data_IF_126443496364
#
_entry.id   IF_126443496364
#
_cell.length_a   1.000
_cell.length_b   1.000
_cell.length_c   1.000
_cell.angle_alpha   90.00
_cell.angle_beta   90.00
_cell.angle_gamma   90.00
#
_symmetry.space_group_name_H-M   'P 1'
#
loop_
_entity.id
_entity.type
_entity.pdbx_description
1 polymer ?
#
# COMPACT_ATOMS: atom_id res chain seq x y z
N UNK A 1 15.80 5.11 -14.52
CA UNK A 1 14.31 4.65 -14.51
C UNK A 1 14.19 3.33 -14.44
N UNK A 2 14.26 2.92 -12.69
CA UNK A 2 13.82 1.77 -12.35
C UNK A 2 12.98 1.29 -11.40
N UNK A 3 11.30 1.83 -12.84
CA UNK A 3 10.24 1.56 -12.41
C UNK A 3 10.66 0.02 -12.85
N UNK A 4 9.73 -0.56 -11.45
CA UNK A 4 10.72 -1.86 -11.52
C UNK A 4 9.17 -2.91 -11.98
N UNK A 5 8.21 -2.69 -11.64
CA UNK A 5 6.54 -3.17 -12.67
C UNK A 5 5.73 -2.27 -12.75
N UNK A 6 5.11 -2.50 -13.63
CA UNK A 6 3.55 -2.51 -13.54
C UNK A 6 2.21 -3.24 -13.72
N UNK A 7 1.52 -3.10 -13.53
CA UNK A 7 0.30 -4.30 -13.62
C UNK A 7 -0.48 -3.19 -14.00
N UNK A 8 -1.34 -4.16 -15.06
CA UNK A 8 -2.80 -3.73 -15.31
C UNK A 8 -4.12 -3.97 -14.77
N UNK A 9 -4.47 -3.79 -13.83
CA UNK A 9 -5.51 -4.67 -13.10
C UNK A 9 -6.87 -4.77 -13.98
N UNK A 10 -7.40 -3.96 -14.51
CA UNK A 10 -8.21 -3.85 -15.65
C UNK A 10 -8.26 -2.89 -16.69
N UNK A 11 -9.17 -2.29 -17.03
CA UNK A 11 -8.90 -0.68 -17.88
C UNK A 11 -9.23 0.45 -17.38
N UNK A 12 -9.27 0.25 -15.74
CA UNK A 12 -9.65 1.69 -15.11
C UNK A 12 -8.19 2.07 -14.21
N UNK A 13 -8.08 0.28 -13.91
CA UNK A 13 -7.11 0.10 -12.51
C UNK A 13 -5.42 -0.05 -13.09
N UNK A 14 -4.42 0.32 -12.11
CA UNK A 14 -3.06 0.11 -12.75
C UNK A 14 -2.40 0.49 -11.00
N UNK A 15 -1.36 -0.43 -11.49
CA UNK A 15 -0.46 -0.73 -10.55
C UNK A 15 1.43 -0.13 -10.89
N UNK A 16 1.69 0.87 -10.18
CA UNK A 16 3.07 1.24 -10.47
C UNK A 16 3.91 0.69 -9.31
N UNK A 17 4.97 0.26 -9.57
CA UNK A 17 6.24 -0.16 -8.16
C UNK A 17 7.34 0.55 -8.66
N UNK A 18 8.19 1.26 -8.15
CA UNK A 18 9.16 1.59 -7.77
C UNK A 18 10.61 1.51 -7.49
N UNK A 19 11.46 0.80 -7.56
CA UNK A 19 13.22 -0.02 -6.93
C UNK A 19 13.99 1.74 -7.15
N UNK A 20 14.17 2.06 -5.47
CA UNK A 20 14.42 3.15 -4.87
C UNK A 20 16.03 2.97 -5.02
N UNK A 21 16.95 2.85 -6.33
CA UNK A 21 18.51 3.22 -6.63
C UNK A 21 18.69 4.57 -6.76
N UNK A 22 18.23 5.41 -6.84
CA UNK A 22 19.39 6.65 -7.24
C UNK A 22 18.90 7.50 -6.07
N UNK A 23 20.23 8.37 -6.39
CA UNK A 23 20.22 9.45 -4.97
C UNK A 23 18.97 10.19 -4.86
N UNK A 24 18.85 11.44 -4.13
CA UNK A 24 17.86 11.79 -3.42
C UNK A 24 17.78 13.14 -4.67
N UNK A 25 19.23 13.60 -4.92
CA UNK A 25 19.43 14.99 -6.06
C UNK A 25 18.44 14.21 -7.03
N UNK A 26 19.37 13.29 -7.73
CA UNK A 26 18.78 12.63 -9.12
C UNK A 26 17.17 12.55 -9.20
N UNK A 27 16.64 12.07 -7.76
CA UNK A 27 14.86 11.55 -7.73
C UNK A 27 14.59 13.42 -8.22
N UNK A 28 15.28 14.38 -7.24
CA UNK A 28 14.64 15.88 -7.09
C UNK A 28 14.52 16.38 -8.43
N UNK A 29 15.73 16.14 -9.59
CA UNK A 29 16.26 16.44 -10.90
C UNK A 29 14.94 16.45 -11.68
N UNK A 30 14.37 18.09 -11.91
CA UNK A 30 13.53 18.26 -12.83
C UNK A 30 11.64 18.23 -12.34
N UNK A 31 11.79 17.48 -10.80
CA UNK A 31 10.64 17.99 -10.02
C UNK A 31 10.43 19.36 -9.71
N UNK A 32 9.28 19.91 -10.00
CA UNK A 32 8.28 20.69 -9.37
C UNK A 32 7.41 20.01 -7.71
N UNK A 33 7.91 20.92 -7.20
CA UNK A 33 6.99 20.49 -5.54
C UNK A 33 6.17 21.88 -5.41
N UNK A 34 4.89 21.27 -4.64
CA UNK A 34 3.86 22.40 -4.17
C UNK A 34 5.31 22.96 -2.47
N UNK A 35 4.41 24.13 -2.82
CA UNK A 35 5.30 24.56 -1.14
C UNK A 35 5.39 23.65 0.03
N UNK A 36 4.27 23.11 0.03
CA UNK A 36 3.12 21.85 1.42
C UNK A 36 4.28 20.82 0.91
N UNK A 37 4.59 20.15 -0.26
CA UNK A 37 5.46 19.01 -0.59
C UNK A 37 6.80 19.29 -0.08
N UNK A 38 7.59 20.17 -0.82
CA UNK A 38 8.47 20.99 -0.14
C UNK A 38 9.04 20.74 1.17
N UNK A 39 8.24 21.82 1.81
CA UNK A 39 8.12 21.80 3.30
C UNK A 39 8.05 20.01 4.06
N UNK A 40 7.20 19.34 3.55
CA UNK A 40 7.29 18.13 3.95
C UNK A 40 8.47 17.05 3.89
N UNK A 41 8.85 17.00 2.72
CA UNK A 41 10.09 16.25 2.40
C UNK A 41 11.27 16.83 3.26
N UNK A 42 11.68 18.18 3.51
CA UNK A 42 12.85 18.99 3.91
C UNK A 42 12.53 18.68 5.49
N UNK A 43 11.34 18.57 5.79
CA UNK A 43 11.21 18.03 7.55
C UNK A 43 11.20 16.47 7.92
N UNK A 44 11.77 15.54 6.87
CA UNK A 44 12.14 14.31 6.43
C UNK A 44 13.51 13.86 7.23
N UNK A 45 13.84 13.12 8.37
CA UNK A 45 14.57 13.25 9.07
C UNK A 45 15.15 11.64 8.49
N UNK A 46 14.90 11.15 7.85
CA UNK A 46 15.33 9.94 7.05
C UNK A 46 15.14 10.19 5.38
N UNK A 47 16.73 9.70 5.24
CA UNK A 47 17.27 10.01 3.57
C UNK A 47 15.92 8.85 2.72
N UNK A 48 16.28 8.13 3.20
CA UNK A 48 14.90 6.77 2.36
C UNK A 48 13.84 7.22 2.28
N UNK A 49 13.08 7.56 3.78
CA UNK A 49 11.88 7.80 2.97
C UNK A 49 11.74 9.35 2.49
N UNK A 50 12.59 10.22 2.42
CA UNK A 50 12.74 11.48 1.04
C UNK A 50 12.68 10.73 -0.29
N UNK A 51 13.43 9.67 -0.33
CA UNK A 51 14.24 8.97 -1.82
C UNK A 51 12.95 8.48 -1.92
N UNK A 52 11.81 8.00 -1.03
CA UNK A 52 10.23 7.28 -1.05
C UNK A 52 9.43 8.17 -1.95
N UNK A 53 9.43 9.02 -0.73
CA UNK A 53 8.40 10.68 -1.06
C UNK A 53 8.94 11.45 -2.41
N UNK A 54 9.78 11.00 -2.54
CA UNK A 54 10.21 11.39 -4.66
C UNK A 54 10.20 10.69 -5.59
N UNK A 55 10.23 9.05 -5.05
CA UNK A 55 9.82 8.46 -6.14
C UNK A 55 8.30 8.20 -6.19
N UNK A 56 7.31 8.25 -5.64
CA UNK A 56 5.98 8.42 -6.00
C UNK A 56 5.68 9.30 -6.60
N UNK A 57 6.66 10.39 -7.06
CA UNK A 57 6.65 11.91 -8.26
C UNK A 57 6.39 11.18 -9.53
N UNK A 58 7.37 10.90 -9.21
CA UNK A 58 7.97 9.78 -10.79
C UNK A 58 7.14 8.40 -10.88
N UNK A 59 6.43 7.82 -10.17
CA UNK A 59 5.27 6.85 -10.45
C UNK A 59 3.97 7.61 -10.91
N UNK A 60 3.73 8.66 -10.18
CA UNK A 60 2.58 9.86 -10.67
C UNK A 60 2.99 10.04 -12.51
N UNK A 61 3.89 10.97 -12.59
CA UNK A 61 4.38 11.07 -13.92
C UNK A 61 4.15 10.22 -14.92
N UNK A 62 4.19 8.56 -14.70
CA UNK A 62 3.83 8.07 -15.42
C UNK A 62 2.61 8.09 -16.12
N UNK A 63 1.77 8.46 -15.75
CA UNK A 63 0.06 8.76 -16.10
C UNK A 63 -0.24 10.13 -15.80
N UNK A 64 0.92 11.27 -16.19
CA UNK A 64 1.07 12.37 -16.51
C UNK A 64 0.47 13.47 -15.23
N UNK A 65 0.58 13.07 -14.24
CA UNK A 65 0.31 13.64 -12.92
C UNK A 65 1.06 14.39 -12.35
N UNK A 66 1.30 15.31 -11.98
CA UNK A 66 2.34 15.88 -10.86
C UNK A 66 2.25 16.47 -9.83
N UNK A 67 2.89 16.92 -9.20
CA UNK A 67 2.64 16.99 -7.52
C UNK A 67 1.34 17.97 -7.25
N UNK A 68 1.21 19.37 -8.35
CA UNK A 68 0.69 19.73 -8.23
C UNK A 68 -1.33 19.20 -8.51
N UNK A 69 -0.95 18.08 -8.60
CA UNK A 69 -2.72 17.04 -8.94
C UNK A 69 -3.21 16.61 -7.73
N UNK A 70 -2.11 16.21 -6.89
CA UNK A 70 -2.15 15.55 -5.62
C UNK A 70 -2.39 16.23 -4.28
N UNK A 71 -3.49 16.23 -3.51
CA UNK A 71 -3.75 16.78 -2.23
C UNK A 71 -4.25 15.81 -1.49
N UNK A 72 -4.10 16.30 -0.09
CA UNK A 72 -4.21 15.05 0.92
C UNK A 72 -5.39 15.87 1.93
N UNK A 73 -6.80 14.79 2.03
CA UNK A 73 -7.41 15.23 3.30
C UNK A 73 -6.83 15.40 4.77
N UNK A 74 -8.42 15.74 5.46
CA UNK A 74 -8.00 15.88 7.03
C UNK A 74 -7.56 14.62 7.89
N UNK A 75 -7.84 13.44 7.25
CA UNK A 75 -7.43 11.92 7.45
C UNK A 75 -5.97 12.11 7.00
N UNK A 76 -5.19 12.09 6.11
CA UNK A 76 -4.00 11.88 5.05
C UNK A 76 -4.26 11.55 4.28
N UNK A 77 -5.79 10.96 3.72
CA UNK A 77 -5.53 10.07 2.56
C UNK A 77 -5.44 11.17 1.18
N UNK A 78 -4.54 10.48 0.43
CA UNK A 78 -4.32 10.98 -0.70
C UNK A 78 -5.46 10.93 -1.46
N UNK A 79 -5.54 12.28 -2.35
CA UNK A 79 -5.88 12.64 -3.50
C UNK A 79 -5.95 12.85 -4.82
N UNK A 80 -6.61 12.95 -5.49
CA UNK A 80 -5.98 13.43 -7.24
C UNK A 80 -7.09 14.27 -7.44
N UNK A 81 -6.67 15.36 -8.39
CA UNK A 81 -7.54 16.74 -8.54
C UNK A 81 -8.68 16.33 -9.74
N UNK A 82 -8.60 15.36 -10.14
CA UNK A 82 -10.02 14.46 -11.12
C UNK A 82 -10.51 13.45 -10.59
N UNK A 83 -11.27 12.90 -10.71
CA UNK A 83 -12.42 11.84 -11.10
C UNK A 83 -11.56 10.28 -10.30
N UNK A 84 -10.11 10.32 -10.68
CA UNK A 84 -9.32 9.31 -10.41
C UNK A 84 -8.99 9.21 -8.67
N UNK A 85 -9.13 7.70 -8.17
CA UNK A 85 -8.67 7.57 -6.81
C UNK A 85 -7.00 7.15 -6.76
N UNK A 86 -5.85 7.49 -5.74
CA UNK A 86 -4.94 7.30 -5.64
C UNK A 86 -4.72 6.45 -4.47
N UNK A 87 -3.98 5.33 -3.95
CA UNK A 87 -3.18 5.08 -3.18
C UNK A 87 -1.79 4.82 -3.03
N UNK A 88 -0.88 5.48 -1.98
CA UNK A 88 0.10 5.12 -2.09
C UNK A 88 1.08 4.25 -1.21
N UNK A 89 1.95 3.64 -0.97
CA UNK A 89 3.04 3.06 -0.26
C UNK A 89 4.36 3.26 -0.38
N UNK A 90 5.16 2.92 0.96
CA UNK A 90 6.50 3.03 1.18
C UNK A 90 6.54 1.99 1.67
N UNK A 91 8.34 1.10 1.10
CA UNK A 91 8.12 0.10 2.46
C UNK A 91 9.79 0.37 1.95
N UNK A 92 11.10 0.79 2.54
CA UNK A 92 12.71 0.23 2.41
C UNK A 92 12.35 1.28 0.89
N UNK A 93 13.43 0.34 0.18
CA UNK A 93 13.98 0.55 -1.12
C UNK A 93 12.64 -0.04 -2.06
N UNK A 94 11.68 0.59 -1.69
CA UNK A 94 10.30 0.32 -2.57
C UNK A 94 9.35 1.30 -2.44
N UNK A 95 8.80 1.62 -3.60
CA UNK A 95 7.52 2.39 -3.46
C UNK A 95 6.91 1.83 -4.67
N UNK A 96 5.30 2.19 -4.23
CA UNK A 96 4.33 1.78 -4.98
C UNK A 96 2.90 3.04 -5.07
N UNK A 97 2.19 3.06 -6.12
CA UNK A 97 1.08 3.94 -6.57
C UNK A 97 0.03 2.74 -7.18
N UNK A 98 -1.38 3.02 -7.07
CA UNK A 98 -2.04 2.20 -7.47
C UNK A 98 -3.35 3.70 -7.85
N UNK A 99 -3.66 3.44 -8.87
CA UNK A 99 -4.26 4.59 -9.96
C UNK A 99 -6.01 3.43 -10.01
N UNK A 100 -7.18 4.18 -10.05
CA UNK A 100 -8.30 3.57 -10.70
C UNK A 100 -9.65 4.65 -10.65
N UNK A 101 -10.72 4.28 -11.39
CA UNK A 101 -12.14 5.05 -11.42
C UNK A 101 -12.50 4.74 -10.34
N UNK A 102 -12.28 3.39 -9.26
CA UNK A 102 -12.89 3.22 -7.73
C UNK A 102 -11.98 3.55 -7.18
N UNK A 103 -12.67 3.68 -5.82
CA UNK A 103 -11.77 3.19 -4.46
C UNK A 103 -10.62 2.30 -4.31
N UNK A 104 -9.74 2.39 -4.13
CA UNK A 104 -8.45 1.78 -4.09
C UNK A 104 -7.55 1.68 -2.64
N UNK A 105 -6.94 0.84 -2.38
CA UNK A 105 -5.99 0.41 -1.29
C UNK A 105 -4.60 -0.06 -2.04
N UNK A 106 -3.34 0.35 -1.49
CA UNK A 106 -2.57 -0.41 -2.16
C UNK A 106 -1.35 -0.68 -0.76
N UNK A 107 -0.57 -1.22 -0.53
CA UNK A 107 0.48 -1.40 0.42
C UNK A 107 1.98 -2.51 -0.07
N UNK A 108 3.08 -2.11 0.11
CA UNK A 108 4.01 -2.85 0.11
C UNK A 108 4.70 -2.75 1.48
N UNK A 109 5.43 -3.91 1.96
CA UNK A 109 6.02 -4.23 3.41
C UNK A 109 7.08 -5.10 2.89
N UNK A 110 8.39 -4.92 3.54
CA UNK A 110 9.80 -5.38 3.71
C UNK A 110 9.56 -7.22 5.19
N UNK A 111 9.15 -8.17 4.50
CA UNK A 111 9.73 -9.02 5.05
C UNK A 111 10.41 -9.62 6.58
N UNK A 112 10.07 -9.64 7.84
CA UNK A 112 10.93 -9.40 8.55
C UNK A 112 10.50 -9.82 10.25
N UNK A 113 10.94 -10.29 10.50
CA UNK A 113 10.39 -11.30 12.30
C UNK A 113 10.17 -10.60 13.13
N UNK A 114 10.14 -8.69 12.82
CA UNK A 114 9.03 -8.01 13.40
C UNK A 114 7.45 -7.61 13.56
N UNK A 115 7.32 -8.76 12.08
CA UNK A 115 5.70 -9.10 12.04
C UNK A 115 4.94 -9.60 12.82
N UNK A 116 5.96 -11.39 13.50
CA UNK A 116 5.55 -12.28 14.30
C UNK A 116 5.21 -11.52 15.58
N UNK A 117 5.88 -10.88 15.99
CA UNK A 117 6.21 -9.77 17.23
C UNK A 117 4.66 -8.65 17.59
N UNK A 118 4.08 -8.52 16.50
CA UNK A 118 3.35 -7.70 16.41
C UNK A 118 1.78 -7.83 16.12
N UNK A 119 1.71 -9.73 15.25
CA UNK A 119 0.98 -9.98 14.83
C UNK A 119 -0.22 -10.00 15.85
N UNK A 120 -0.28 -10.29 16.66
CA UNK A 120 -1.71 -9.83 18.22
C UNK A 120 -2.37 -8.83 18.26
N UNK A 121 -1.97 -8.16 17.11
CA UNK A 121 -2.49 -6.32 17.09
C UNK A 121 -3.30 -6.44 15.94
N UNK A 122 -3.35 -7.01 15.06
CA UNK A 122 -4.26 -6.89 13.86
C UNK A 122 -4.98 -8.61 13.53
N UNK A 123 -4.22 -9.76 13.75
CA UNK A 123 -4.87 -11.19 13.33
C UNK A 123 -4.69 -11.87 14.77
N UNK A 124 -5.78 -12.83 15.00
CA UNK A 124 -5.87 -13.98 16.06
C UNK A 124 -4.35 -14.82 15.95
N UNK A 125 -3.78 -14.54 16.51
CA UNK A 125 -2.20 -15.36 16.29
C UNK A 125 -2.76 -17.18 16.35
N UNK A 126 -4.03 -17.76 16.99
CA UNK A 126 -4.20 -19.22 16.84
C UNK A 126 -4.71 -19.52 15.56
N UNK A 127 -4.87 -18.66 14.35
CA UNK A 127 -5.13 -19.21 13.37
C UNK A 127 -3.69 -19.69 12.67
N UNK A 128 -3.00 -19.17 12.90
CA UNK A 128 -1.41 -19.74 11.94
C UNK A 128 -0.51 -20.77 12.81
N UNK A 129 -1.33 -20.99 13.93
CA UNK A 129 -0.54 -22.32 14.81
C UNK A 129 0.04 -23.65 14.08
N UNK A 130 -0.89 -24.00 12.72
CA UNK A 130 -0.51 -25.08 12.03
C UNK A 130 0.66 -24.69 11.18
N UNK A 131 1.12 -23.12 10.73
CA UNK A 131 2.17 -23.39 10.38
C UNK A 131 3.63 -23.62 11.15
N UNK A 132 3.91 -24.60 10.99
CA UNK A 132 5.39 -25.12 11.95
C UNK A 132 6.56 -24.39 11.33
N UNK A 133 6.86 -23.96 10.09
CA UNK A 133 7.99 -22.90 9.83
C UNK A 133 7.87 -21.59 9.68
N UNK A 134 8.80 -20.93 10.73
CA UNK A 134 8.59 -19.33 11.07
C UNK A 134 8.79 -18.50 9.86
N UNK A 135 9.65 -18.55 8.50
CA UNK A 135 9.72 -18.27 7.67
C UNK A 135 8.11 -18.11 6.52
N UNK A 136 7.61 -19.12 6.66
CA UNK A 136 5.89 -19.04 6.33
C UNK A 136 5.17 -18.72 6.89
N UNK A 137 5.55 -18.60 8.12
CA UNK A 137 4.38 -17.32 9.37
C UNK A 137 4.47 -16.16 8.91
N UNK A 138 5.77 -16.18 9.07
CA UNK A 138 6.43 -14.26 8.31
C UNK A 138 5.70 -13.81 7.17
N UNK A 139 6.31 -14.62 6.19
CA UNK A 139 4.94 -14.58 4.78
C UNK A 139 3.88 -14.04 5.29
N UNK A 140 3.09 -15.23 5.79
CA UNK A 140 1.71 -15.27 5.73
C UNK A 140 1.05 -13.85 6.69
N UNK A 141 1.54 -13.60 7.42
CA UNK A 141 1.33 -12.49 8.75
C UNK A 141 1.85 -11.20 7.95
N UNK A 142 2.72 -11.43 6.99
CA UNK A 142 3.14 -9.70 5.92
C UNK A 142 2.23 -9.39 4.97
N UNK A 143 1.79 -10.91 4.16
CA UNK A 143 0.76 -11.09 3.32
C UNK A 143 -0.53 -10.11 3.93
N UNK A 144 -1.06 -10.31 5.29
CA UNK A 144 -2.42 -10.14 6.03
C UNK A 144 -2.30 -9.14 6.70
N UNK A 145 -0.99 -8.51 6.93
CA UNK A 145 -0.59 -6.94 7.61
C UNK A 145 -0.52 -6.09 6.23
N UNK A 146 -0.22 -6.09 5.08
CA UNK A 146 -0.24 -5.64 3.56
C UNK A 146 -1.83 -5.23 2.99
N UNK A 147 -2.54 -6.70 3.45
CA UNK A 147 -3.95 -6.71 3.21
C UNK A 147 -4.96 -5.84 3.97
N UNK A 148 -4.27 -6.08 5.36
CA UNK A 148 -5.36 -4.73 5.94
C UNK A 148 -4.92 -3.42 5.81
N UNK A 149 -3.66 -2.88 5.57
CA UNK A 149 -3.39 -1.69 5.55
C UNK A 149 -3.92 -1.08 3.90
N UNK A 150 -4.15 -2.02 3.00
CA UNK A 150 -4.47 -1.37 1.94
C UNK A 150 -5.94 -1.61 2.51
N UNK A 151 -6.67 -2.42 2.96
CA UNK A 151 -8.41 -1.84 3.09
C UNK A 151 -8.59 -1.00 3.86
N UNK A 152 -7.70 -0.44 4.73
CA UNK A 152 -7.64 0.87 5.39
C UNK A 152 -7.01 2.19 4.65
N UNK A 153 -6.64 1.90 3.87
CA UNK A 153 -6.50 3.05 2.96
C UNK A 153 -8.03 2.70 2.33
N UNK A 154 -8.13 2.09 1.40
CA UNK A 154 -9.42 2.45 1.22
C UNK A 154 -10.49 2.91 1.31
N UNK A 155 -10.56 2.42 2.66
CA UNK A 155 -12.06 2.51 3.56
C UNK A 155 -11.59 3.63 3.88
N UNK A 156 -10.67 4.02 4.50
CA UNK A 156 -10.21 5.94 4.86
C UNK A 156 -10.87 6.26 6.17
N UNK A 157 -11.30 5.33 7.19
CA UNK A 157 -12.26 6.30 8.10
C UNK A 157 -11.75 5.90 9.37
N UNK A 158 -11.63 6.78 10.29
CA UNK A 158 -10.90 6.85 11.48
C UNK A 158 -11.51 5.83 12.76
N UNK A 159 -10.43 5.40 13.51
CA UNK A 159 -11.25 4.31 14.58
C UNK A 159 -11.36 3.11 14.22
N UNK A 160 -11.12 2.46 12.82
CA UNK A 160 -11.46 1.51 12.65
C UNK A 160 -10.24 0.46 13.06
N UNK A 161 -10.64 -0.51 13.95
CA UNK A 161 -9.22 -1.60 14.44
C UNK A 161 -9.46 -2.63 13.75
N UNK A 162 -7.88 -3.31 13.18
CA UNK A 162 -7.41 -4.38 12.26
C UNK A 162 -7.94 -5.57 12.84
N UNK A 163 -7.73 -5.57 13.62
CA UNK A 163 -8.38 -6.86 14.88
C UNK A 163 -10.00 -7.26 14.42
N UNK A 164 -10.09 -5.91 15.20
CA UNK A 164 -11.87 -6.03 15.35
C UNK A 164 -12.84 -5.94 14.01
N UNK A 165 -12.19 -5.23 12.99
CA UNK A 165 -13.11 -4.51 12.06
C UNK A 165 -12.92 -4.70 10.56
N UNK A 166 -11.52 -5.64 10.18
CA UNK A 166 -10.97 -5.98 9.34
C UNK A 166 -10.53 -7.53 9.20
N UNK A 167 -11.43 -8.39 8.45
CA UNK A 167 -10.99 -9.63 8.40
C UNK A 167 -10.84 -9.88 7.04
N UNK A 168 -9.70 -10.76 7.07
CA UNK A 168 -9.27 -11.56 5.58
C UNK A 168 -9.12 -13.14 5.85
N UNK A 169 -9.80 -13.34 4.54
CA UNK A 169 -10.52 -14.45 4.47
C UNK A 169 -9.02 -15.29 4.57
N UNK A 170 -9.07 -16.44 4.59
CA UNK A 170 -8.38 -17.80 4.69
C UNK A 170 -7.90 -17.82 3.32
N UNK A 171 -5.89 -18.12 3.41
CA UNK A 171 -5.84 -18.67 2.21
C UNK A 171 -4.63 -19.25 1.67
N UNK A 172 -3.80 -19.99 0.76
CA UNK A 172 -2.78 -20.46 0.97
C UNK A 172 -1.78 -19.64 0.06
N UNK A 173 -0.32 -19.73 0.72
CA UNK A 173 0.86 -19.06 -0.03
C UNK A 173 1.03 -19.39 -1.47
N UNK A 174 1.03 -19.80 -2.33
CA UNK A 174 0.94 -20.28 -3.42
C UNK A 174 -0.56 -19.80 -3.97
N UNK A 175 -1.69 -18.81 -3.34
CA UNK A 175 -2.60 -18.04 -4.15
C UNK A 175 -1.87 -16.96 -4.22
N UNK A 176 -2.64 -15.99 -5.24
CA UNK A 176 -2.05 -14.77 -5.25
C UNK A 176 -3.57 -13.80 -4.87
N UNK A 177 -4.42 -14.39 -4.56
CA UNK A 177 -5.51 -13.90 -4.36
C UNK A 177 -6.46 -14.23 -3.30
N UNK A 178 -6.84 -12.69 -2.03
CA UNK A 178 -8.07 -13.81 -0.96
C UNK A 178 -9.40 -12.95 -1.57
N UNK A 179 -9.98 -13.13 -0.47
CA UNK A 179 -11.41 -11.70 0.07
C UNK A 179 -10.77 -11.31 1.14
N UNK A 180 -11.72 -10.34 1.59
CA UNK A 180 -11.39 -9.61 2.90
C UNK A 180 -12.63 -8.84 3.05
N UNK A 181 -13.19 -8.40 4.01
CA UNK A 181 -14.08 -7.44 4.64
C UNK A 181 -13.87 -6.60 5.91
N UNK A 182 -14.60 -5.61 5.85
CA UNK A 182 -14.38 -4.22 6.64
C UNK A 182 -16.06 -4.49 7.13
N UNK A 183 -16.19 -4.23 8.91
CA UNK A 183 -16.75 -3.75 9.29
C UNK A 183 -16.82 -3.16 10.18
N UNK A 184 -17.34 -1.74 10.14
CA UNK A 184 -17.45 -0.92 11.19
C UNK A 184 -19.14 0.21 11.40
N UNK A 185 -19.25 0.60 12.15
CA UNK A 185 -20.43 1.40 12.06
C UNK A 185 -21.46 0.45 11.72
N UNK A 186 -21.78 -0.70 11.51
CA UNK A 186 -22.83 -0.84 10.76
C UNK A 186 -22.69 -0.97 9.37
N UNK A 187 -21.73 -0.69 8.71
CA UNK A 187 -21.32 -0.78 7.46
C UNK A 187 -20.50 -2.19 6.82
N UNK A 188 -20.83 -2.73 6.42
CA UNK A 188 -20.24 -3.97 5.57
C UNK A 188 -19.69 -3.28 4.68
N UNK A 189 -18.34 -4.00 4.11
CA UNK A 189 -17.72 -3.67 2.91
C UNK A 189 -16.56 -4.71 2.24
N UNK A 190 -16.87 -5.14 1.39
CA UNK A 190 -15.99 -6.52 0.88
C UNK A 190 -14.84 -5.88 -0.30
N UNK A 191 -14.45 -7.00 -0.27
CA UNK A 191 -13.40 -6.37 -0.95
C UNK A 191 -12.07 -7.83 -1.84
N UNK A 192 -12.16 -7.36 -2.71
CA UNK A 192 -10.68 -8.70 -3.70
C UNK A 192 -9.48 -7.95 -3.43
N UNK A 193 -8.42 -9.33 -2.87
CA UNK A 193 -7.29 -8.71 -2.42
C UNK A 193 -6.06 -9.46 -3.03
N UNK A 194 -5.45 -9.02 -4.18
CA UNK A 194 -4.93 -9.20 -4.66
C UNK A 194 -3.26 -8.99 -4.47
N UNK A 195 -2.39 -10.61 -4.22
CA UNK A 195 -0.81 -9.67 -3.30
C UNK A 195 -0.05 -11.18 -3.91
N UNK A 196 1.22 -10.66 -4.19
CA UNK A 196 2.49 -10.88 -4.41
C UNK A 196 3.75 -10.90 -3.89
N UNK A 197 4.83 -11.42 -3.75
CA UNK A 197 6.19 -11.57 -3.14
C UNK A 197 7.26 -10.93 -4.25
N UNK A 198 8.30 -10.38 -3.76
CA UNK A 198 9.29 -9.72 -4.68
C UNK A 198 10.61 -9.41 -3.95
N UNK A 199 11.48 -10.08 -3.90
CA UNK A 199 13.04 -8.99 -3.61
C UNK A 199 12.88 -9.39 -1.99
N UNK A 200 12.27 -10.11 -0.82
CA UNK A 200 12.13 -10.11 0.54
C UNK A 200 10.71 -9.03 0.45
N UNK A 201 9.67 -8.61 0.10
CA UNK A 201 8.55 -7.55 0.20
C UNK A 201 7.70 -8.60 -0.26
N UNK A 202 6.37 -8.01 0.29
CA UNK A 202 5.52 -8.47 0.25
C UNK A 202 4.29 -7.07 -0.74
N UNK A 203 3.42 -7.28 -1.63
CA UNK A 203 2.73 -6.29 -2.09
C UNK A 203 1.89 -6.68 -2.34
N UNK A 204 -0.01 -6.07 -1.49
CA UNK A 204 -0.97 -6.52 -0.98
C UNK A 204 -2.21 -4.76 -1.90
N UNK A 205 -3.14 -5.39 -2.96
CA UNK A 205 -3.57 -4.32 -2.79
C UNK A 205 -5.48 -4.50 -3.20
N UNK A 206 -6.01 -3.83 -2.64
CA UNK A 206 -7.56 -3.67 -2.31
C UNK A 206 -8.27 -3.39 -3.40
N UNK A 207 -9.52 -4.06 -4.15
CA UNK A 207 -10.37 -3.62 -4.89
C UNK A 207 -11.52 -3.60 -4.22
N UNK A 208 -12.71 -2.78 -3.88
CA UNK A 208 -13.77 -3.06 -3.69
C UNK A 208 -15.25 -3.96 -4.22
N UNK A 209 -15.47 -5.35 -3.58
CA UNK A 209 -15.91 -6.17 -4.65
C UNK A 209 -17.63 -5.10 -5.42
N UNK A 210 -17.65 -5.45 -6.27
CA UNK A 210 -18.89 -5.50 -6.92
C UNK A 210 -20.38 -6.04 -6.33
N UNK A 211 -21.25 -5.11 -5.89
CA UNK A 211 -22.45 -5.74 -5.22
C UNK A 211 -23.12 -6.39 -6.15
#
# INVERSE_FOLDING_TARGET
MPLYKTITVNSSTKVFIWKIEESLEALSDGIELTENCANRVNNMKSELHRRGFMSIRHLMALEGYTDFDLYYDENGKPHLKDDKHISITHSFNFAAIIISDKEVGIDIEKQRNKILRIAHKFTPIEEYRTIANEDAMMRKLTIVWCAKESLYKSYAEKGVSFLENIYVDEFNLDENQTTANVNYEGKEQKYTVDFFEFEGFTCAYALQAEA
#
